data_IF_637262001618
#
_entry.id   IF_637262001618
#
_cell.length_a   1.000
_cell.length_b   1.000
_cell.length_c   1.000
_cell.angle_alpha   90.00
_cell.angle_beta   90.00
_cell.angle_gamma   90.00
#
_symmetry.space_group_name_H-M   'P 1'
#
loop_
_entity.id
_entity.type
_entity.pdbx_description
1 polymer ?
#
# COMPACT_ATOMS: atom_id res chain seq x y z
N UNK A 1 -9.67 -9.85 8.05
CA UNK A 1 -9.74 -8.50 8.84
C UNK A 1 -8.44 -7.56 8.83
N UNK A 2 -8.30 -6.42 9.28
CA UNK A 2 -7.35 -5.58 9.86
C UNK A 2 -7.55 -5.52 11.04
N UNK A 3 -6.64 -5.60 11.78
CA UNK A 3 -6.63 -5.37 13.41
C UNK A 3 -5.32 -3.93 13.28
N UNK A 4 -5.95 -3.27 14.47
CA UNK A 4 -5.12 -2.89 14.73
C UNK A 4 -4.29 -3.00 16.67
N UNK A 5 -3.41 -2.46 16.86
CA UNK A 5 -2.57 -2.87 18.16
C UNK A 5 -2.16 -1.70 18.64
N UNK A 6 -2.44 -0.99 20.45
CA UNK A 6 -1.87 0.04 20.99
C UNK A 6 -0.05 -0.70 21.38
N UNK A 7 0.45 -0.09 21.72
CA UNK A 7 1.89 -0.20 22.52
C UNK A 7 1.23 0.16 23.76
N UNK A 8 1.94 -0.12 24.94
CA UNK A 8 1.68 -0.26 26.30
C UNK A 8 3.10 0.84 26.63
N UNK A 9 2.14 2.21 26.23
CA UNK A 9 3.43 3.40 27.11
C UNK A 9 3.66 3.71 28.23
N UNK A 10 2.99 3.14 29.43
CA UNK A 10 3.25 3.39 30.82
C UNK A 10 3.99 2.10 31.26
N UNK A 11 4.21 1.23 30.38
CA UNK A 11 5.41 0.63 30.76
C UNK A 11 6.73 1.29 30.71
N UNK A 12 7.65 0.80 31.47
CA UNK A 12 9.03 1.95 31.96
C UNK A 12 9.90 1.57 30.82
N UNK A 13 10.73 2.42 29.77
CA UNK A 13 11.37 2.47 29.13
C UNK A 13 12.26 1.09 29.47
N UNK A 14 12.39 0.53 27.99
CA UNK A 14 13.70 -0.91 28.46
C UNK A 14 12.38 -2.05 28.80
N UNK A 15 11.52 -1.71 29.46
CA UNK A 15 10.77 -3.09 30.04
C UNK A 15 9.71 -3.65 28.58
N UNK A 16 10.12 -5.04 28.23
CA UNK A 16 9.54 -5.91 27.50
C UNK A 16 7.89 -5.48 26.73
N UNK A 17 7.35 -5.33 27.42
CA UNK A 17 5.88 -5.06 27.46
C UNK A 17 5.93 -3.47 26.95
N UNK A 18 6.71 -2.75 26.67
CA UNK A 18 6.57 -2.16 26.24
C UNK A 18 6.62 -2.53 24.41
N UNK A 19 7.45 -3.68 24.07
CA UNK A 19 8.08 -4.00 22.82
C UNK A 19 6.98 -4.91 22.44
N UNK A 20 5.98 -6.10 23.39
CA UNK A 20 4.93 -7.05 23.34
C UNK A 20 3.94 -5.87 22.66
N UNK A 21 2.79 -6.30 22.11
CA UNK A 21 1.73 -5.60 21.54
C UNK A 21 0.53 -6.55 22.16
N UNK A 22 1.02 -6.25 23.41
CA UNK A 22 0.08 -6.60 24.79
C UNK A 22 -1.21 -5.67 24.65
N UNK A 23 -1.50 -4.76 23.56
CA UNK A 23 -2.66 -4.11 23.91
C UNK A 23 -4.07 -4.87 22.80
N UNK A 24 -5.63 -4.48 23.29
CA UNK A 24 -6.30 -5.19 22.75
C UNK A 24 -6.25 -5.33 21.45
N UNK A 25 -6.12 -6.70 20.63
CA UNK A 25 -6.42 -6.63 19.52
C UNK A 25 -7.91 -5.66 19.10
N UNK A 26 -7.86 -4.50 18.10
CA UNK A 26 -9.03 -3.55 17.74
C UNK A 26 -9.12 -4.30 16.32
N UNK A 27 -10.32 -4.55 15.67
CA UNK A 27 -10.63 -5.12 14.55
C UNK A 27 -11.17 -3.82 13.87
N UNK A 28 -10.37 -3.33 13.18
CA UNK A 28 -10.51 -2.05 12.57
C UNK A 28 -11.15 -1.97 11.18
N UNK A 29 -11.05 -3.28 10.23
CA UNK A 29 -12.14 -3.41 9.20
C UNK A 29 -12.53 -5.15 9.42
N UNK A 30 -13.53 -5.40 9.30
CA UNK A 30 -13.99 -6.71 9.12
C UNK A 30 -14.27 -7.28 7.48
N UNK A 31 -13.21 -7.55 7.17
CA UNK A 31 -13.37 -8.18 5.59
C UNK A 31 -11.75 -9.79 5.78
N UNK A 32 -12.57 -10.36 4.43
CA UNK A 32 -11.74 -11.39 4.42
C UNK A 32 -10.23 -10.89 3.29
N UNK A 33 -9.36 -12.58 3.60
CA UNK A 33 -8.53 -11.88 2.39
C UNK A 33 -7.40 -10.80 2.32
N UNK A 34 -7.73 -9.63 2.93
CA UNK A 34 -6.89 -8.56 3.11
C UNK A 34 -5.50 -9.07 3.19
N UNK A 35 -3.94 -8.48 2.12
CA UNK A 35 -2.87 -9.10 1.91
C UNK A 35 -2.02 -7.52 1.57
N UNK A 36 -2.87 -6.52 1.80
CA UNK A 36 -1.92 -4.95 2.00
C UNK A 36 -2.83 -3.91 2.79
N UNK A 37 -1.79 -3.28 3.87
CA UNK A 37 -2.19 -2.03 4.53
C UNK A 37 -1.76 -1.00 4.42
N UNK A 38 -1.81 0.10 4.11
CA UNK A 38 -0.80 1.42 4.28
C UNK A 38 -2.03 2.50 4.45
N UNK A 39 -1.25 3.52 4.71
CA UNK A 39 -1.63 5.25 5.18
C UNK A 39 -1.36 5.99 4.64
N UNK A 40 -2.68 6.95 4.34
CA UNK A 40 -2.27 8.02 2.98
C UNK A 40 -1.00 8.91 3.90
N UNK A 41 -0.27 9.44 3.94
CA UNK A 41 1.09 10.58 4.79
C UNK A 41 0.41 11.77 4.73
N UNK A 42 -0.41 12.31 4.47
CA UNK A 42 -0.99 13.90 4.91
C UNK A 42 -2.28 13.38 5.36
N UNK A 43 -3.41 12.64 4.98
CA UNK A 43 -4.75 12.47 5.23
C UNK A 43 -4.85 12.02 6.33
N UNK A 44 -3.94 10.93 6.47
CA UNK A 44 -3.96 9.17 7.78
C UNK A 44 -4.89 8.41 6.98
N UNK A 45 -6.10 8.59 6.22
CA UNK A 45 -6.62 7.51 5.55
C UNK A 45 -6.09 6.49 5.48
N UNK A 46 -6.70 5.03 5.88
CA UNK A 46 -6.02 4.02 5.79
C UNK A 46 -6.78 3.28 4.40
N UNK A 47 -5.72 2.33 3.55
CA UNK A 47 -5.76 1.80 2.25
C UNK A 47 -5.38 0.15 2.71
N UNK A 48 -6.11 -0.25 2.20
CA UNK A 48 -6.18 -1.95 1.97
C UNK A 48 -6.92 -2.50 0.82
N UNK A 49 -6.29 -3.58 0.65
CA UNK A 49 -6.99 -4.52 -0.27
C UNK A 49 -7.74 -6.00 0.09
N UNK A 50 -8.44 -6.65 -0.87
CA UNK A 50 -8.66 -8.03 -0.72
C UNK A 50 -8.30 -8.63 -1.92
N UNK A 51 -7.62 -9.97 -2.41
CA UNK A 51 -7.13 -10.22 -3.15
C UNK A 51 -8.10 -11.24 -3.79
N UNK A 52 -9.06 -11.97 -2.62
CA UNK A 52 -10.17 -12.80 -3.26
C UNK A 52 -11.32 -12.15 -4.37
N UNK A 53 -11.50 -10.87 -4.31
CA UNK A 53 -12.37 -9.41 -4.51
C UNK A 53 -11.47 -8.82 -5.29
N UNK A 54 -9.98 -8.59 -5.59
CA UNK A 54 -9.86 -7.78 -6.31
C UNK A 54 -9.91 -6.75 -5.81
N UNK A 55 -10.51 -5.96 -4.86
CA UNK A 55 -11.22 -4.36 -4.48
C UNK A 55 -10.47 -3.81 -3.60
N UNK A 56 -10.05 -2.61 -3.80
CA UNK A 56 -9.41 -1.85 -2.80
C UNK A 56 -10.41 -0.51 -2.32
N UNK A 57 -9.62 -0.74 -1.02
CA UNK A 57 -10.54 -0.25 -0.20
C UNK A 57 -10.28 1.35 0.79
N UNK A 58 -10.94 1.91 0.86
CA UNK A 58 -10.47 3.06 2.21
C UNK A 58 -11.58 3.28 3.23
N UNK A 59 -10.57 3.64 4.11
CA UNK A 59 -11.22 3.81 5.60
C UNK A 59 -10.97 5.21 6.30
N UNK A 60 -12.18 5.76 6.42
CA UNK A 60 -11.21 6.84 6.90
C UNK A 60 -10.78 7.20 8.54
N UNK A 61 -9.66 7.83 8.41
CA UNK A 61 -8.74 8.47 9.36
C UNK A 61 -9.57 8.05 11.04
N UNK A 62 -11.15 9.20 10.87
CA UNK A 62 -11.39 9.43 11.93
C UNK A 62 -12.37 7.80 12.53
N UNK A 63 -12.53 6.97 11.79
CA UNK A 63 -13.05 5.91 12.26
C UNK A 63 -11.96 5.14 12.57
N UNK A 64 -11.00 5.30 12.79
CA UNK A 64 -9.95 4.12 13.01
C UNK A 64 -9.41 5.06 14.33
N UNK A 65 -9.64 6.42 14.78
CA UNK A 65 -9.05 6.83 15.79
C UNK A 65 -10.29 7.04 16.87
N UNK A 66 -12.03 6.80 16.70
CA UNK A 66 -12.40 6.78 17.26
C UNK A 66 -12.52 4.99 17.71
N UNK A 67 -12.21 3.84 17.22
CA UNK A 67 -12.03 3.17 17.39
C UNK A 67 -10.38 2.55 18.96
N UNK A 68 -9.79 3.22 18.23
CA UNK A 68 -8.52 2.92 19.34
C UNK A 68 -9.20 4.12 20.69
N UNK A 69 -9.91 5.17 20.37
CA UNK A 69 -10.40 5.78 22.04
C UNK A 69 -11.11 5.38 22.17
N UNK A 70 -11.95 4.03 21.92
CA UNK A 70 -12.87 3.67 22.51
C UNK A 70 -13.74 3.53 22.21
N UNK A 71 -14.46 5.11 21.70
CA UNK A 71 -15.86 6.27 21.20
C UNK A 71 -16.95 4.85 20.11
N UNK A 72 -15.99 4.31 19.58
CA UNK A 72 -16.10 3.14 18.51
C UNK A 72 -16.35 2.04 19.08
N UNK A 73 -17.22 1.07 18.46
CA UNK A 73 -17.11 0.11 19.29
C UNK A 73 -17.12 -1.32 18.15
N UNK A 74 -17.77 -0.64 17.11
CA UNK A 74 -18.30 -1.37 15.49
C UNK A 74 -16.84 -1.27 14.74
N UNK A 75 -16.18 -2.47 13.81
CA UNK A 75 -15.19 -2.00 12.66
C UNK A 75 -15.60 -1.03 12.07
N UNK A 76 -14.84 -0.02 11.57
CA UNK A 76 -15.14 0.98 10.61
C UNK A 76 -15.29 0.59 9.26
N UNK A 77 -16.34 1.58 8.68
CA UNK A 77 -16.68 1.54 7.46
C UNK A 77 -15.60 1.58 6.43
N UNK A 78 -15.71 0.77 5.43
CA UNK A 78 -15.24 0.52 4.17
C UNK A 78 -15.78 1.13 2.60
N UNK A 79 -14.81 2.06 2.32
CA UNK A 79 -15.48 2.39 0.96
C UNK A 79 -14.67 1.72 -0.23
N UNK A 80 -15.18 1.28 -1.11
CA UNK A 80 -14.37 0.48 -2.41
C UNK A 80 -14.41 1.67 -3.36
N UNK A 81 -12.96 1.32 -3.54
CA UNK A 81 -12.18 2.29 -4.34
C UNK A 81 -12.52 2.22 -5.90
N UNK A 82 -11.67 1.08 -6.37
CA UNK A 82 -11.85 0.61 -7.73
C UNK A 82 -11.57 -0.99 -7.35
N UNK A 83 -12.30 -1.62 -8.47
CA UNK A 83 -12.08 -3.03 -9.07
C UNK A 83 -11.12 -3.58 -10.24
N UNK A 84 -10.12 -4.78 -9.35
CA UNK A 84 -9.01 -5.02 -10.22
C UNK A 84 -9.31 -6.69 -10.05
N UNK A 85 -8.59 -7.52 -11.02
CA UNK A 85 -8.89 -8.64 -11.18
C UNK A 85 -8.59 -9.39 -9.88
N UNK A 86 -9.96 -10.75 -9.48
CA UNK A 86 -9.80 -11.02 -8.59
C UNK A 86 -8.81 -12.14 -8.58
N UNK A 87 -8.28 -12.85 -7.42
CA UNK A 87 -7.27 -14.30 -7.24
C UNK A 87 -6.00 -13.47 -7.49
N UNK A 88 -5.55 -12.44 -7.67
CA UNK A 88 -3.99 -11.69 -7.51
C UNK A 88 -4.30 -11.10 -6.48
N UNK A 89 -2.46 -11.47 -5.96
CA UNK A 89 -1.96 -10.29 -4.60
C UNK A 89 -1.34 -9.04 -5.49
N UNK A 90 -1.87 -8.02 -4.55
CA UNK A 90 -1.53 -6.80 -4.26
C UNK A 90 -0.53 -6.23 -4.00
N UNK A 91 0.36 -5.41 -4.21
CA UNK A 91 1.11 -4.47 -2.91
C UNK A 91 0.82 -2.91 -3.60
N UNK A 92 0.51 -2.39 -2.42
CA UNK A 92 0.24 -0.86 -2.16
C UNK A 92 1.21 0.08 -1.86
N UNK A 93 1.88 1.03 -2.32
CA UNK A 93 2.54 1.89 -1.78
C UNK A 93 2.27 3.07 -2.50
N UNK A 94 2.08 4.18 -1.51
CA UNK A 94 1.80 5.38 -1.58
C UNK A 94 3.24 6.24 -1.64
N UNK A 95 3.17 7.06 -2.54
CA UNK A 95 4.16 7.94 -2.71
C UNK A 95 4.15 8.90 -1.08
N UNK A 96 5.29 9.37 -0.66
CA UNK A 96 5.88 10.18 0.22
C UNK A 96 5.17 11.77 0.43
N UNK A 97 4.62 12.48 -1.10
CA UNK A 97 3.45 13.41 -0.96
C UNK A 97 2.20 13.20 -0.69
N UNK A 98 1.80 11.92 -1.26
CA UNK A 98 0.15 11.33 -1.47
C UNK A 98 -0.13 11.62 -2.59
N UNK A 99 0.86 12.49 -3.66
CA UNK A 99 -0.32 12.62 -4.61
C UNK A 99 -0.58 10.77 -5.51
N UNK A 100 -0.02 10.26 -5.72
CA UNK A 100 -0.17 9.14 -6.17
C UNK A 100 0.30 7.56 -5.39
N UNK A 101 -0.40 6.73 -5.63
CA UNK A 101 0.96 5.26 -5.16
C UNK A 101 0.50 4.14 -6.16
N UNK A 102 1.69 3.31 -6.35
CA UNK A 102 2.26 2.36 -7.16
C UNK A 102 1.50 0.89 -6.28
N UNK A 103 0.94 0.35 -7.31
CA UNK A 103 0.27 -0.93 -7.00
C UNK A 103 0.95 -1.85 -8.05
N UNK A 104 1.70 -2.80 -7.24
CA UNK A 104 2.44 -3.95 -7.54
C UNK A 104 1.75 -5.47 -7.94
N UNK A 105 1.54 -5.45 -9.00
CA UNK A 105 0.48 -6.81 -9.51
C UNK A 105 1.11 -7.63 -9.62
N UNK A 106 1.83 -8.63 -8.72
CA UNK A 106 3.03 -9.28 -7.99
C UNK A 106 2.53 -10.80 -9.13
N UNK A 107 1.74 -11.79 -9.00
CA UNK A 107 1.29 -12.62 -10.51
C UNK A 107 1.24 -12.23 -12.09
N UNK A 108 0.73 -10.81 -11.80
CA UNK A 108 0.72 -10.41 -13.50
C UNK A 108 1.88 -9.66 -13.86
N UNK A 109 3.38 -9.33 -13.35
CA UNK A 109 4.50 -9.01 -13.68
C UNK A 109 4.39 -7.69 -14.29
N UNK A 110 3.21 -6.69 -13.57
CA UNK A 110 3.22 -5.09 -13.82
C UNK A 110 3.17 -4.30 -12.97
N UNK A 111 3.69 -3.18 -13.13
CA UNK A 111 3.04 -2.00 -12.09
C UNK A 111 1.77 -1.27 -12.73
N UNK A 112 1.08 -0.69 -11.54
CA UNK A 112 0.37 0.26 -12.00
C UNK A 112 0.51 1.65 -11.32
N UNK A 113 0.25 2.27 -11.54
CA UNK A 113 0.07 4.00 -10.99
C UNK A 113 -1.13 4.61 -11.01
N UNK A 114 -2.00 4.97 -9.59
CA UNK A 114 -3.54 5.14 -9.18
C UNK A 114 -3.02 6.69 -8.58
N UNK A 115 -3.58 7.94 -9.28
CA UNK A 115 -3.70 9.11 -8.74
C UNK A 115 -4.35 9.90 -7.83
N UNK A 116 -3.51 10.51 -6.89
CA UNK A 116 -5.07 11.42 -5.49
C UNK A 116 -5.37 12.15 -6.05
N UNK A 117 -6.71 12.34 -6.03
CA UNK A 117 -7.85 13.29 -6.28
C UNK A 117 -8.09 13.98 -5.28
N UNK A 118 -7.15 15.14 -4.85
CA UNK A 118 -7.23 16.06 -3.33
C UNK A 118 -8.93 16.76 -3.35
N UNK A 119 -9.52 16.61 -4.20
CA UNK A 119 -11.12 17.63 -4.37
C UNK A 119 -11.71 15.96 -3.88
N UNK A 120 -11.60 14.82 -4.38
CA UNK A 120 -12.58 13.62 -3.27
C UNK A 120 -12.30 12.93 -2.31
N UNK A 121 -11.06 13.73 -2.33
CA UNK A 121 -9.81 12.52 -1.51
C UNK A 121 -9.74 11.39 -1.02
N UNK A 122 -9.34 10.37 -2.45
CA UNK A 122 -9.62 9.21 -2.98
C UNK A 122 -8.84 9.20 -3.80
N UNK A 123 -7.90 7.94 -4.08
CA UNK A 123 -7.57 7.40 -5.15
C UNK A 123 -8.65 6.79 -6.07
N UNK A 124 -8.18 7.01 -7.55
CA UNK A 124 -8.87 7.17 -8.54
C UNK A 124 -8.55 5.57 -9.11
N UNK A 125 -9.28 5.21 -10.49
CA UNK A 125 -8.92 3.97 -11.32
C UNK A 125 -7.23 3.96 -11.83
N UNK A 126 -6.47 2.75 -11.01
CA UNK A 126 -5.00 2.35 -11.68
C UNK A 126 -5.01 2.40 -13.12
N UNK A 127 -3.73 2.42 -13.94
CA UNK A 127 -3.48 2.21 -15.24
C UNK A 127 -1.74 1.82 -14.97
N UNK A 128 -1.41 0.63 -16.01
CA UNK A 128 -0.07 0.29 -15.67
C UNK A 128 0.98 1.41 -16.58
N UNK A 129 1.84 1.52 -15.70
CA UNK A 129 2.98 1.99 -15.84
C UNK A 129 4.25 1.48 -16.11
N UNK A 130 4.20 0.39 -15.81
CA UNK A 130 5.61 -0.71 -16.32
C UNK A 130 5.48 -1.78 -16.10
N UNK A 131 5.71 -2.84 -17.10
CA UNK A 131 5.88 -4.22 -16.96
C UNK A 131 4.52 -4.71 -18.10
N UNK A 132 4.11 -5.81 -18.43
CA UNK A 132 3.10 -6.29 -19.33
C UNK A 132 2.45 -7.32 -19.06
N UNK A 133 0.99 -7.39 -18.83
CA UNK A 133 0.78 -8.60 -17.84
C UNK A 133 0.81 -10.01 -18.63
N UNK A 134 0.79 -11.07 -17.84
CA UNK A 134 0.99 -12.11 -18.17
C UNK A 134 2.79 -12.83 -19.09
N UNK A 135 3.10 -11.64 -19.35
CA UNK A 135 4.83 -11.60 -19.75
C UNK A 135 5.85 -11.45 -18.71
N UNK A 136 6.20 -12.32 -17.85
CA UNK A 136 7.27 -12.59 -16.70
C UNK A 136 8.98 -12.83 -17.90
N UNK A 137 9.29 -11.90 -17.82
CA UNK A 137 10.71 -11.86 -18.14
C UNK A 137 11.67 -11.05 -17.13
N UNK A 138 13.13 -10.66 -17.53
CA UNK A 138 14.09 -9.62 -16.67
C UNK A 138 14.38 -8.67 -18.19
N UNK A 139 13.70 -7.51 -18.17
CA UNK A 139 14.06 -6.74 -19.40
C UNK A 139 13.90 -5.50 -18.85
N UNK A 140 14.78 -4.51 -18.98
CA UNK A 140 14.68 -3.29 -18.59
C UNK A 140 14.14 -2.24 -19.84
N UNK A 141 13.79 -1.48 -19.77
CA UNK A 141 13.07 -0.76 -20.63
C UNK A 141 12.44 0.54 -19.83
N UNK A 142 11.22 1.08 -20.72
CA UNK A 142 10.32 2.22 -20.92
C UNK A 142 9.05 1.61 -20.92
N UNK A 143 8.52 1.82 -19.46
CA UNK A 143 6.54 1.81 -19.36
C UNK A 143 6.86 0.36 -19.58
N UNK A 144 5.54 -0.12 -20.72
CA UNK A 144 5.55 -1.28 -21.13
C UNK A 144 6.03 -2.36 -21.93
N UNK A 145 7.33 -1.83 -22.04
CA UNK A 145 8.48 -2.44 -22.87
C UNK A 145 9.60 -3.07 -21.63
N UNK A 146 9.56 -2.87 -20.38
CA UNK A 146 9.81 -3.42 -19.46
C UNK A 146 9.68 -4.82 -19.08
N UNK A 147 9.82 -6.18 -18.78
CA UNK A 147 9.51 -7.22 -18.14
C UNK A 147 9.79 -7.38 -16.28
N UNK A 148 8.89 -8.17 -15.83
CA UNK A 148 9.42 -8.25 -14.63
C UNK A 148 9.15 -9.49 -14.52
N UNK A 149 9.69 -10.26 -13.56
CA UNK A 149 8.89 -11.89 -13.11
C UNK A 149 9.08 -11.85 -11.60
N UNK A 150 7.68 -11.45 -11.31
CA UNK A 150 6.66 -11.86 -10.05
C UNK A 150 7.17 -11.07 -9.17
N UNK A 151 7.50 -9.28 -9.59
CA UNK A 151 8.06 -8.03 -8.90
C UNK A 151 6.94 -8.08 -7.37
N UNK A 152 7.53 -8.12 -6.70
CA UNK A 152 6.67 -8.15 -4.62
C UNK A 152 6.47 -6.62 -4.17
N UNK A 153 7.69 -6.37 -3.69
CA UNK A 153 7.71 -5.13 -3.04
C UNK A 153 8.80 -4.11 -3.03
N UNK A 154 8.10 -2.70 -3.09
CA UNK A 154 9.00 -1.71 -3.20
C UNK A 154 8.75 -0.37 -2.11
N UNK A 155 9.56 0.12 -2.37
CA UNK A 155 9.51 1.25 -1.43
C UNK A 155 9.72 2.59 -2.43
N UNK A 156 9.42 3.46 -2.00
CA UNK A 156 9.98 5.04 -2.13
C UNK A 156 11.40 5.75 -1.50
N UNK A 157 12.26 5.90 -2.36
CA UNK A 157 13.60 6.23 -1.81
C UNK A 157 14.19 7.69 -2.66
N UNK A 158 14.41 8.45 -1.88
CA UNK A 158 14.65 10.13 -2.26
C UNK A 158 15.76 9.80 -2.86
N UNK A 159 15.76 10.88 -4.17
CA UNK A 159 17.56 10.31 -5.11
C UNK A 159 17.77 11.62 -5.07
N UNK A 160 18.97 12.16 -4.52
CA UNK A 160 19.21 13.86 -4.05
C UNK A 160 19.22 14.04 -5.87
N UNK A 161 19.66 13.06 -6.47
CA UNK A 161 19.74 13.52 -8.02
C UNK A 161 18.35 14.72 -8.77
N UNK A 162 17.53 14.26 -8.05
CA UNK A 162 16.54 14.94 -8.46
C UNK A 162 16.07 15.43 -7.23
N UNK A 163 17.21 16.51 -6.64
CA UNK A 163 16.38 17.80 -6.01
C UNK A 163 16.01 18.87 -6.21
N UNK A 164 14.93 19.03 -5.95
CA UNK A 164 14.08 20.68 -6.41
C UNK A 164 13.29 20.53 -7.45
N UNK A 165 12.92 18.81 -8.26
CA UNK A 165 12.24 18.64 -9.22
C UNK A 165 10.81 18.27 -8.40
N UNK A 166 10.07 18.08 -9.35
CA UNK A 166 8.46 17.88 -8.75
C UNK A 166 8.28 16.44 -8.16
N UNK A 167 8.96 15.38 -8.42
CA UNK A 167 9.33 14.15 -7.83
C UNK A 167 10.75 13.81 -7.59
N UNK A 168 11.47 13.67 -6.54
CA UNK A 168 12.69 13.62 -6.16
C UNK A 168 12.77 12.04 -6.12
N UNK A 169 12.06 11.33 -6.07
CA UNK A 169 11.68 9.19 -5.81
C UNK A 169 12.00 8.66 -6.43
N UNK A 170 12.85 7.73 -6.58
CA UNK A 170 12.97 6.90 -6.87
C UNK A 170 11.86 5.46 -6.00
N UNK A 171 11.48 4.54 -7.11
CA UNK A 171 10.51 3.26 -6.73
C UNK A 171 11.27 2.47 -6.57
N UNK A 172 12.02 1.99 -5.68
CA UNK A 172 13.08 0.96 -5.76
C UNK A 172 12.06 -0.33 -5.04
N UNK A 173 12.08 -1.75 -5.85
CA UNK A 173 11.62 -3.18 -5.93
C UNK A 173 12.13 -4.32 -6.32
N UNK A 174 11.75 -5.36 -5.27
CA UNK A 174 12.22 -6.81 -5.40
C UNK A 174 11.56 -7.49 -6.37
N UNK A 175 12.23 -7.67 -7.37
CA UNK A 175 11.46 -8.91 -8.74
C UNK A 175 12.28 -9.93 -8.01
N UNK A 176 11.02 -10.83 -7.33
CA UNK A 176 11.06 -11.90 -6.57
C UNK A 176 11.57 -13.41 -7.41
N UNK A 177 11.12 -13.61 -8.73
CA UNK A 177 11.82 -14.73 -9.65
C UNK A 177 12.64 -14.03 -10.32
N UNK A 178 12.84 -12.90 -10.65
CA UNK A 178 13.78 -12.12 -11.22
C UNK A 178 15.69 -12.02 -10.47
N UNK A 179 15.13 -12.38 -9.18
CA UNK A 179 16.42 -12.68 -8.33
C UNK A 179 16.87 -11.22 -8.45
N UNK A 180 16.49 -9.96 -8.27
CA UNK A 180 17.37 -8.76 -8.47
C UNK A 180 16.09 -7.86 -7.88
N UNK A 181 17.06 -6.63 -7.79
CA UNK A 181 16.41 -5.11 -7.32
C UNK A 181 16.00 -4.38 -8.24
N UNK A 182 14.83 -4.21 -8.87
CA UNK A 182 14.64 -3.32 -9.99
C UNK A 182 14.38 -1.39 -9.53
N UNK A 183 14.68 -0.55 -10.32
CA UNK A 183 14.32 0.63 -10.10
C UNK A 183 13.37 1.07 -11.15
N UNK A 184 12.38 1.91 -10.43
CA UNK A 184 11.35 3.18 -11.51
C UNK A 184 12.13 4.27 -11.40
N UNK A 185 12.05 4.78 -11.92
CA UNK A 185 12.55 6.56 -11.51
C UNK A 185 11.40 7.46 -12.62
#
# INVERSE_FOLDING_TARGET
AVYGFTRNREAPEGDERNYKMWGNRLALVNFKACNTVTFHPVDGDMYFNSWDKGQFFKVEKQQIQEIFDGTRTTPADKEVLFQMDNGWEYNIRIHPTGNYAYIVSINKHYIQRTNYDWASKRFVTPFIVAGTAERAAYVDGIGTSARFNTPYQGVFVKNPEYAGQEDEYDFILCDKMGQCIRKIT
#
